data_IF_785476074612
#
_entry.id   IF_785476074612
#
_cell.length_a   1.000
_cell.length_b   1.000
_cell.length_c   1.000
_cell.angle_alpha   90.00
_cell.angle_beta   90.00
_cell.angle_gamma   90.00
#
_symmetry.space_group_name_H-M   'P 1'
#
loop_
_entity.id
_entity.type
_entity.pdbx_description
1 polymer ?
#
# COMPACT_ATOMS: atom_id res chain seq x y z
N UNK A 1 -21.33 0.93 12.79
CA UNK A 1 -21.45 0.06 11.88
C UNK A 1 -20.54 -1.65 12.38
N UNK A 2 -19.42 -1.62 11.63
CA UNK A 2 -18.52 -2.11 11.75
C UNK A 2 -18.20 -2.04 13.21
N UNK A 3 -18.41 -1.36 14.17
CA UNK A 3 -17.83 -1.51 15.86
C UNK A 3 -18.76 -1.53 16.59
N UNK A 4 -19.87 -1.26 15.85
CA UNK A 4 -21.23 -1.90 16.84
C UNK A 4 -21.32 -3.93 17.06
N UNK A 5 -21.03 -4.16 16.00
CA UNK A 5 -21.29 -6.21 15.62
C UNK A 5 -19.73 -6.81 16.56
N UNK A 6 -18.83 -5.87 16.38
CA UNK A 6 -17.39 -6.42 17.05
C UNK A 6 -17.56 -6.24 18.52
N UNK A 7 -18.32 -5.27 19.24
CA UNK A 7 -18.19 -5.38 20.25
C UNK A 7 -18.86 -6.06 21.08
N UNK A 8 -19.57 -6.80 21.30
CA UNK A 8 -20.62 -7.86 21.92
C UNK A 8 -19.99 -9.08 22.61
N UNK A 9 -18.68 -9.36 22.18
CA UNK A 9 -17.99 -10.80 22.45
C UNK A 9 -16.39 -10.86 23.24
N UNK A 10 -16.18 -9.86 24.19
CA UNK A 10 -14.75 -9.49 24.74
C UNK A 10 -14.21 -10.57 25.68
N UNK A 11 -14.94 -11.32 26.32
CA UNK A 11 -14.65 -11.52 27.94
C UNK A 11 -14.21 -13.17 28.01
N UNK A 12 -14.49 -13.72 27.32
CA UNK A 12 -13.73 -15.12 27.90
C UNK A 12 -13.29 -15.94 26.10
N UNK A 13 -12.36 -15.59 25.98
CA UNK A 13 -11.54 -15.84 24.39
C UNK A 13 -10.67 -17.04 25.26
N UNK A 14 -11.15 -18.58 24.11
CA UNK A 14 -10.49 -19.41 24.13
C UNK A 14 -10.06 -19.70 22.74
N UNK A 15 -8.57 -19.99 22.33
CA UNK A 15 -8.16 -19.95 21.15
C UNK A 15 -8.58 -20.82 20.39
N UNK A 16 -8.75 -20.51 19.10
CA UNK A 16 -9.44 -21.89 18.41
C UNK A 16 -9.06 -22.04 17.23
N UNK A 17 -9.39 -22.75 15.94
CA UNK A 17 -8.56 -23.16 15.15
C UNK A 17 -9.00 -22.19 13.84
N UNK A 18 -9.92 -21.16 13.90
CA UNK A 18 -10.12 -20.17 12.99
C UNK A 18 -9.08 -19.02 12.78
N UNK A 19 -8.62 -18.95 14.62
CA UNK A 19 -7.98 -18.13 14.85
C UNK A 19 -6.38 -18.34 14.45
N UNK A 20 -6.18 -19.90 14.25
CA UNK A 20 -4.49 -20.16 13.67
C UNK A 20 -4.88 -20.02 12.25
N UNK A 21 -6.10 -19.66 11.04
CA UNK A 21 -6.45 -19.96 9.66
C UNK A 21 -5.99 -18.49 9.19
N UNK A 22 -7.01 -17.33 10.37
CA UNK A 22 -7.03 -16.12 9.97
C UNK A 22 -5.73 -15.52 10.26
N UNK A 23 -4.65 -16.17 11.09
CA UNK A 23 -3.50 -15.55 11.24
C UNK A 23 -2.42 -15.79 9.94
N UNK A 24 -2.75 -17.18 9.85
CA UNK A 24 -1.96 -17.65 8.46
C UNK A 24 -2.08 -17.05 6.87
N UNK A 25 -3.69 -16.77 7.10
CA UNK A 25 -4.06 -16.20 6.02
C UNK A 25 -3.46 -14.58 5.50
N UNK A 26 -3.30 -13.52 6.71
CA UNK A 26 -2.81 -12.77 6.69
C UNK A 26 -1.39 -12.80 6.46
N UNK A 27 -0.24 -13.67 7.01
CA UNK A 27 1.39 -13.57 7.36
C UNK A 27 1.68 -14.29 5.86
N UNK A 28 0.62 -15.02 5.19
CA UNK A 28 0.76 -15.11 3.66
C UNK A 28 1.88 -13.95 2.78
N UNK A 29 0.14 -12.50 2.63
CA UNK A 29 0.46 -11.97 1.65
C UNK A 29 1.32 -10.98 2.49
N UNK A 30 1.56 -10.63 3.74
CA UNK A 30 2.81 -9.55 4.49
C UNK A 30 4.21 -9.95 4.05
N UNK A 31 4.48 -11.76 3.83
CA UNK A 31 5.76 -12.13 3.74
C UNK A 31 5.90 -11.82 2.19
N UNK A 32 4.71 -12.57 1.34
CA UNK A 32 5.10 -11.95 -0.06
C UNK A 32 5.41 -10.25 -0.27
N UNK A 33 4.18 -9.87 0.26
CA UNK A 33 4.27 -8.24 0.23
C UNK A 33 6.03 -7.82 0.42
N UNK A 34 6.44 -8.34 1.27
CA UNK A 34 7.77 -7.62 2.27
C UNK A 34 8.81 -8.30 0.93
N UNK A 35 8.62 -9.35 0.64
CA UNK A 35 9.69 -9.42 -0.69
C UNK A 35 9.92 -9.20 -2.05
N UNK A 36 8.72 -8.74 -2.37
CA UNK A 36 8.32 -8.42 -3.27
C UNK A 36 8.60 -6.96 -3.36
N UNK A 37 8.35 -5.96 -2.39
CA UNK A 37 8.30 -4.74 -1.91
C UNK A 37 10.29 -4.28 -2.01
N UNK A 38 11.04 -5.26 -1.16
CA UNK A 38 11.98 -5.70 -1.13
C UNK A 38 12.89 -5.59 -2.78
N UNK A 39 12.59 -6.37 -3.29
CA UNK A 39 13.08 -6.69 -5.03
C UNK A 39 12.89 -5.30 -5.98
N UNK A 40 11.88 -4.83 -5.30
CA UNK A 40 11.24 -3.64 -6.19
C UNK A 40 12.20 -2.38 -5.59
N UNK A 41 12.55 -2.19 -4.46
CA UNK A 41 13.12 -1.07 -4.50
C UNK A 41 14.56 -1.43 -4.84
N UNK A 42 15.23 -2.75 -4.39
CA UNK A 42 16.74 -2.71 -5.09
C UNK A 42 16.84 -2.24 -6.71
N UNK A 43 15.75 -2.74 -7.50
CA UNK A 43 15.71 -2.22 -8.84
C UNK A 43 15.67 -0.91 -9.10
N UNK A 44 14.64 -0.10 -7.93
CA UNK A 44 14.58 1.56 -8.48
C UNK A 44 16.22 1.91 -7.76
N UNK A 45 17.08 1.23 -7.37
CA UNK A 45 18.60 1.50 -7.31
C UNK A 45 19.01 1.28 -8.33
N UNK A 46 19.20 0.06 -8.27
CA UNK A 46 19.90 -0.43 -9.84
C UNK A 46 19.79 0.10 -11.67
N UNK A 47 18.28 0.34 -11.28
CA UNK A 47 17.87 0.40 -12.67
C UNK A 47 17.79 1.96 -12.84
N UNK A 48 18.64 2.68 -14.05
CA UNK A 48 18.62 4.28 -14.43
C UNK A 48 17.74 4.65 -14.71
N UNK A 49 16.71 4.04 -15.68
CA UNK A 49 15.43 4.52 -15.95
C UNK A 49 14.54 4.89 -14.81
N UNK A 50 14.81 4.01 -13.68
CA UNK A 50 13.65 4.57 -12.31
C UNK A 50 14.66 5.61 -11.72
N UNK A 51 15.60 6.63 -11.40
CA UNK A 51 16.14 7.49 -10.81
C UNK A 51 15.34 8.03 -11.27
N UNK A 52 13.68 8.60 -11.80
CA UNK A 52 13.85 9.18 -11.71
C UNK A 52 12.54 9.94 -10.26
N UNK A 53 11.96 11.54 -10.66
CA UNK A 53 10.89 12.21 -9.52
C UNK A 53 9.91 10.45 -9.37
N UNK A 54 9.40 9.92 -10.02
CA UNK A 54 8.16 9.34 -9.84
C UNK A 54 8.88 7.62 -9.27
N UNK A 55 9.99 7.37 -9.73
CA UNK A 55 10.56 6.01 -8.39
C UNK A 55 11.32 6.71 -7.36
N UNK A 56 11.36 8.29 -7.09
CA UNK A 56 12.08 8.95 -5.95
C UNK A 56 10.72 8.52 -4.75
N UNK A 57 9.60 8.84 -5.16
CA UNK A 57 8.35 8.74 -4.59
C UNK A 57 7.53 7.35 -4.76
N UNK A 58 8.08 6.51 -5.20
CA UNK A 58 7.31 4.83 -5.16
C UNK A 58 8.55 4.78 -3.88
N UNK A 59 9.28 4.59 -3.94
CA UNK A 59 10.58 4.14 -3.26
C UNK A 59 10.23 4.08 -1.40
N UNK A 60 9.82 5.92 -1.61
CA UNK A 60 9.18 5.89 -0.23
C UNK A 60 8.01 5.56 0.34
N UNK A 61 7.31 5.25 -0.70
CA UNK A 61 6.15 4.21 -0.48
C UNK A 61 6.28 3.57 0.16
N UNK A 62 7.26 2.36 -0.73
CA UNK A 62 7.38 0.98 -0.96
C UNK A 62 8.05 0.54 1.08
N UNK A 63 8.59 1.91 1.37
CA UNK A 63 9.49 1.53 2.84
C UNK A 63 8.19 1.63 4.05
N UNK A 64 7.10 2.55 3.86
CA UNK A 64 6.25 2.46 4.45
C UNK A 64 5.16 1.39 4.46
N UNK A 65 4.95 0.70 2.78
CA UNK A 65 4.70 -0.66 2.68
C UNK A 65 5.13 -1.86 3.43
N UNK A 66 6.67 -1.85 3.81
CA UNK A 66 7.95 -2.61 4.37
C UNK A 66 7.39 -2.55 5.88
N UNK A 67 7.03 -1.45 6.69
CA UNK A 67 6.79 -1.33 7.77
C UNK A 67 5.41 -1.46 7.97
N UNK A 68 4.26 -1.15 7.19
CA UNK A 68 3.08 -1.93 7.44
C UNK A 68 2.93 -3.27 7.01
N UNK A 69 4.12 -4.22 6.56
CA UNK A 69 3.46 -5.67 6.41
C UNK A 69 4.20 -6.60 7.56
N UNK A 70 5.54 -5.78 8.43
CA UNK A 70 6.49 -5.80 9.71
C UNK A 70 5.17 -6.20 10.74
N UNK A 71 4.73 -4.77 10.87
CA UNK A 71 3.91 -4.67 11.80
C UNK A 71 2.45 -5.46 11.88
N UNK A 72 1.92 -5.24 10.51
CA UNK A 72 0.37 -6.29 10.60
C UNK A 72 1.05 -7.82 10.40
N UNK A 73 2.10 -8.46 9.89
CA UNK A 73 2.42 -9.76 9.81
C UNK A 73 3.22 -10.55 11.29
N UNK A 74 3.96 -9.40 11.92
CA UNK A 74 4.42 -9.47 13.29
C UNK A 74 2.87 -9.44 14.41
N UNK A 75 2.11 -9.10 13.89
CA UNK A 75 1.10 -9.00 15.27
C UNK A 75 0.36 -9.97 15.33
N UNK A 76 0.23 -10.65 13.79
CA UNK A 76 -0.69 -11.73 13.31
C UNK A 76 0.48 -13.31 13.96
N UNK A 77 1.95 -12.90 13.25
CA UNK A 77 2.48 -14.21 13.62
C UNK A 77 2.82 -14.01 15.45
N UNK A 78 3.07 -13.34 15.83
CA UNK A 78 3.16 -13.12 17.50
C UNK A 78 2.03 -13.38 18.61
N UNK A 79 1.29 -12.37 17.96
CA UNK A 79 -0.24 -12.15 18.76
C UNK A 79 -1.34 -13.28 18.65
N UNK A 80 -1.53 -13.66 17.29
CA UNK A 80 -3.00 -14.18 17.22
C UNK A 80 -2.25 -15.86 16.66
N UNK A 81 -1.24 -16.08 15.79
CA UNK A 81 -0.40 -17.76 15.43
C UNK A 81 -0.15 -18.31 16.98
N UNK A 82 1.25 -17.57 17.28
CA UNK A 82 1.70 -18.16 18.69
C UNK A 82 0.98 -17.69 19.78
N UNK A 83 0.25 -17.22 19.59
CA UNK A 83 -1.22 -16.70 21.01
C UNK A 83 -0.41 -15.99 22.39
N UNK A 84 0.66 -14.93 21.97
CA UNK A 84 1.73 -14.30 22.94
C UNK A 84 0.15 -13.36 23.40
N UNK A 85 -0.66 -13.38 24.85
CA UNK A 85 -1.39 -12.62 25.51
C UNK A 85 -0.98 -11.07 25.38
N UNK A 86 0.49 -10.93 25.41
CA UNK A 86 1.40 -9.91 26.03
C UNK A 86 1.40 -9.10 24.82
N UNK A 87 1.02 -9.60 23.50
CA UNK A 87 1.10 -8.48 22.32
C UNK A 87 -0.55 -8.05 22.00
N UNK A 88 -1.70 -9.39 22.33
CA UNK A 88 -2.90 -9.22 22.09
C UNK A 88 -3.07 -8.15 23.05
N UNK A 89 -2.56 -7.84 24.29
CA UNK A 89 -3.50 -7.16 25.75
C UNK A 89 -2.20 -5.78 25.17
N UNK A 90 -1.53 -5.33 24.30
CA UNK A 90 -0.86 -4.22 24.36
C UNK A 90 -1.38 -4.41 22.45
N UNK A 91 -2.38 -4.38 21.80
CA UNK A 91 -2.66 -4.66 20.74
C UNK A 91 -2.75 -2.88 20.11
N UNK A 92 -2.99 -2.18 20.89
CA UNK A 92 -3.18 -0.72 20.68
C UNK A 92 -2.01 -0.03 20.11
N UNK A 93 -0.63 -0.36 20.61
CA UNK A 93 0.08 -0.31 19.67
C UNK A 93 0.30 -0.45 18.46
N UNK A 94 -0.13 -1.72 18.04
CA UNK A 94 0.51 -2.06 16.48
C UNK A 94 -1.27 -1.44 15.47
N UNK A 95 -2.20 -1.23 16.66
CA UNK A 95 -3.23 -0.23 16.04
C UNK A 95 -2.64 1.37 15.62
N UNK A 96 -2.30 1.66 16.86
CA UNK A 96 -1.35 2.99 16.65
C UNK A 96 -0.48 2.98 15.28
N UNK A 97 0.63 1.75 15.26
CA UNK A 97 1.17 2.37 14.34
C UNK A 97 0.88 2.03 12.81
N UNK A 98 -0.42 0.98 12.63
CA UNK A 98 -1.18 1.15 11.29
C UNK A 98 -2.24 2.52 11.24
N UNK A 99 -2.60 3.09 12.13
CA UNK A 99 -3.29 4.43 12.00
C UNK A 99 -2.65 5.01 11.49
N UNK A 100 -1.09 5.29 12.05
CA UNK A 100 -0.04 6.18 11.62
C UNK A 100 0.29 5.87 10.09
N UNK A 101 0.43 4.94 9.49
CA UNK A 101 0.96 3.86 8.36
C UNK A 101 -0.13 4.61 7.30
N UNK A 102 -1.51 3.93 7.56
CA UNK A 102 -2.25 4.32 6.49
C UNK A 102 -2.79 5.79 5.69
N UNK A 103 -2.73 6.74 6.41
CA UNK A 103 -2.60 8.34 5.74
C UNK A 103 -1.08 8.54 5.37
N UNK A 104 -0.22 7.96 6.04
CA UNK A 104 0.72 8.00 5.16
C UNK A 104 1.40 7.75 4.04
N UNK A 105 0.51 6.26 3.82
CA UNK A 105 0.57 5.37 2.70
C UNK A 105 -0.24 5.89 1.42
N UNK A 106 -1.30 6.77 2.26
CA UNK A 106 -2.43 7.11 0.81
C UNK A 106 -2.09 8.63 0.37
N UNK A 107 -1.34 9.53 1.17
CA UNK A 107 -0.92 10.72 1.01
C UNK A 107 0.14 10.62 0.19
N UNK A 108 1.35 9.85 0.14
CA UNK A 108 2.20 9.33 -1.03
C UNK A 108 1.68 8.63 -2.25
N UNK A 109 0.50 7.99 -2.33
CA UNK A 109 -0.14 7.29 -3.57
C UNK A 109 -0.74 8.66 -4.01
N UNK A 110 -1.55 9.30 -3.45
CA UNK A 110 -1.73 10.95 -3.65
C UNK A 110 -0.57 11.80 -4.76
N UNK A 111 0.02 11.99 -3.92
CA UNK A 111 1.28 12.36 -4.62
C UNK A 111 1.70 12.10 -6.00
N UNK A 112 2.01 10.38 -5.97
CA UNK A 112 2.94 9.88 -6.86
C UNK A 112 1.65 9.89 -8.12
N UNK A 113 0.01 9.99 -7.98
CA UNK A 113 -0.97 10.24 -8.85
C UNK A 113 -0.89 12.37 -9.24
N UNK A 114 -0.42 12.45 -8.65
CA UNK A 114 -0.45 13.87 -9.00
C UNK A 114 0.66 14.07 -9.60
N UNK A 115 1.80 13.42 -9.47
CA UNK A 115 3.11 13.42 -10.42
C UNK A 115 3.35 12.94 -11.65
N UNK A 116 2.25 11.78 -11.77
CA UNK A 116 1.89 11.19 -13.13
C UNK A 116 1.37 12.37 -13.73
N UNK A 117 -0.06 12.76 -13.26
CA UNK A 117 -0.85 13.43 -13.99
C UNK A 117 -0.13 14.90 -14.79
N UNK A 118 0.72 15.49 -13.60
CA UNK A 118 1.57 16.68 -13.67
C UNK A 118 2.90 16.21 -15.10
N UNK A 119 3.41 15.29 -14.94
CA UNK A 119 4.26 15.17 -16.06
C UNK A 119 3.83 14.49 -16.92
N UNK A 120 2.54 14.30 -18.03
CA UNK A 120 1.74 14.20 -18.87
C UNK A 120 1.06 15.35 -19.30
N UNK A 121 0.42 16.35 -18.06
CA UNK A 121 -0.21 17.66 -18.79
C UNK A 121 0.65 19.01 -19.06
N UNK A 122 1.16 18.56 -17.92
CA UNK A 122 2.53 19.96 -17.84
C UNK A 122 4.06 20.03 -17.81
N UNK A 123 4.37 18.91 -18.95
CA UNK A 123 5.77 18.45 -19.34
C UNK A 123 6.91 19.57 -19.01
N UNK A 124 6.59 21.27 -19.49
CA UNK A 124 7.21 22.43 -19.47
C UNK A 124 7.19 22.61 -18.29
N UNK A 125 6.57 22.52 -16.61
CA UNK A 125 6.48 22.64 -15.51
C UNK A 125 7.00 22.22 -14.97
N UNK A 126 7.19 20.75 -15.04
CA UNK A 126 7.12 19.39 -14.22
C UNK A 126 8.57 19.60 -13.49
N UNK A 127 9.35 20.06 -13.76
CA UNK A 127 10.98 19.78 -13.13
C UNK A 127 10.85 20.84 -12.01
N UNK A 128 10.26 22.22 -12.67
CA UNK A 128 10.06 23.33 -11.94
C UNK A 128 9.32 22.57 -10.18
N UNK A 129 7.91 22.01 -10.42
CA UNK A 129 7.03 21.05 -9.26
C UNK A 129 7.96 20.05 -8.64
N UNK A 130 8.58 19.31 -9.32
CA UNK A 130 9.44 17.88 -8.95
C UNK A 130 10.33 17.73 -8.69
N UNK A 131 11.37 19.37 -8.16
CA UNK A 131 12.37 19.41 -8.13
C UNK A 131 13.10 18.11 -7.03
N UNK A 132 14.37 18.75 -6.93
CA UNK A 132 14.99 17.90 -5.72
C UNK A 132 14.80 18.35 -4.27
N UNK A 133 14.64 19.82 -3.89
CA UNK A 133 14.06 20.26 -2.76
C UNK A 133 12.83 20.10 -2.76
N UNK A 134 11.71 20.52 -3.52
CA UNK A 134 10.38 20.26 -3.14
C UNK A 134 10.13 19.11 -2.95
N UNK A 135 10.24 17.89 -3.66
CA UNK A 135 10.11 16.51 -3.80
C UNK A 135 9.90 16.15 -2.09
N UNK A 136 11.41 16.30 -1.64
CA UNK A 136 12.04 16.06 -0.32
C UNK A 136 11.18 16.52 0.48
N UNK A 137 10.61 18.10 0.12
CA UNK A 137 9.79 18.65 1.02
C UNK A 137 8.06 17.73 1.49
N UNK A 138 7.91 17.44 0.20
CA UNK A 138 5.90 16.76 -0.05
C UNK A 138 6.13 15.69 0.82
N UNK A 139 7.50 14.55 0.76
CA UNK A 139 7.61 13.68 1.66
C UNK A 139 7.54 13.96 2.62
N UNK A 140 8.32 14.37 3.85
CA UNK A 140 8.56 15.14 4.49
C UNK A 140 7.25 15.07 5.46
N UNK A 141 6.36 16.36 4.58
CA UNK A 141 5.18 16.75 5.03
C UNK A 141 3.88 15.21 5.62
N UNK A 142 4.29 14.46 3.86
CA UNK A 142 3.44 13.14 4.36
C UNK A 142 3.83 12.10 5.27
N UNK A 143 4.99 11.97 5.90
CA UNK A 143 5.41 11.37 7.31
C UNK A 143 5.42 12.29 8.30
N UNK A 144 5.09 13.54 8.76
CA UNK A 144 5.73 13.93 9.88
C UNK A 144 3.93 14.31 10.27
N UNK A 145 2.96 14.46 9.30
CA UNK A 145 1.98 14.90 9.30
C UNK A 145 1.02 14.02 10.40
N UNK A 146 0.97 12.86 9.63
CA UNK A 146 0.43 11.87 10.59
C UNK A 146 0.90 11.10 11.96
N UNK A 147 2.50 11.51 11.83
CA UNK A 147 3.33 10.60 12.78
C UNK A 147 3.24 11.90 13.75
N UNK A 148 2.65 13.14 14.38
CA UNK A 148 2.32 14.04 14.67
C UNK A 148 0.62 13.57 15.41
N UNK A 149 -0.33 13.84 14.20
CA UNK A 149 -1.54 13.83 14.69
C UNK A 149 -1.91 12.54 15.37
N UNK A 150 -1.59 11.58 14.73
CA UNK A 150 -2.47 10.16 15.22
C UNK A 150 -2.39 9.76 16.61
N UNK A 151 -0.91 10.12 17.18
CA UNK A 151 -0.44 10.09 18.74
C UNK A 151 -1.28 10.57 19.61
N UNK A 152 -1.23 12.03 19.35
CA UNK A 152 -2.35 13.30 19.91
C UNK A 152 -3.70 12.65 20.46
N UNK A 153 -4.11 12.26 19.03
CA UNK A 153 -5.40 11.30 19.35
C UNK A 153 -5.75 10.50 20.24
N UNK A 154 -4.83 9.58 19.66
CA UNK A 154 -4.81 8.11 20.67
C UNK A 154 -4.13 8.43 21.91
N UNK A 155 -3.36 8.94 22.86
CA UNK A 155 -3.35 9.47 23.79
C UNK A 155 -3.51 9.95 24.57
N UNK A 156 -3.92 11.50 23.97
CA UNK A 156 -4.80 12.72 24.54
C UNK A 156 -5.97 12.53 24.79
N UNK A 157 -6.86 11.55 23.96
CA UNK A 157 -8.05 12.12 23.93
C UNK A 157 -8.97 10.13 24.00
N UNK A 158 -8.15 9.36 24.25
CA UNK A 158 -7.97 7.80 24.34
C UNK A 158 -8.82 7.01 23.20
N UNK A 159 -8.61 7.42 22.19
CA UNK A 159 -9.18 7.10 20.67
C UNK A 159 -8.26 6.05 20.35
N UNK A 160 -8.68 4.79 20.69
CA UNK A 160 -7.51 3.95 20.47
C UNK A 160 -7.62 3.02 19.56
N UNK A 161 -6.78 2.36 18.67
CA UNK A 161 -7.40 1.11 17.55
C UNK A 161 -6.72 -0.08 18.16
N UNK A 162 -7.82 -0.78 18.05
CA UNK A 162 -6.79 -2.10 18.99
C UNK A 162 -8.05 -3.30 18.10
N UNK A 163 -7.38 -4.64 18.21
CA UNK A 163 -8.01 -5.68 18.07
C UNK A 163 -8.91 -6.54 18.83
N UNK A 164 -9.42 -7.21 17.89
CA UNK A 164 -10.72 -7.95 18.12
C UNK A 164 -10.83 -9.43 18.05
N UNK A 165 -10.84 -9.93 18.84
CA UNK A 165 -10.66 -11.65 18.26
C UNK A 165 -12.11 -11.97 17.33
N UNK A 166 -13.29 -10.81 17.37
CA UNK A 166 -14.61 -11.28 16.67
C UNK A 166 -14.16 -10.45 15.47
N UNK A 167 -14.09 -11.92 14.38
CA UNK A 167 -13.97 -11.02 12.77
C UNK A 167 -12.35 -10.29 12.85
N UNK A 168 -11.86 -11.16 13.68
CA UNK A 168 -10.01 -10.93 13.08
C UNK A 168 -10.01 -9.90 13.04
N UNK A 169 -10.15 -8.45 13.69
CA UNK A 169 -10.19 -7.32 12.68
C UNK A 169 -9.77 -6.10 14.21
N UNK A 170 -8.76 -5.34 13.28
CA UNK A 170 -8.61 -3.94 14.47
C UNK A 170 -9.79 -2.89 14.10
N UNK A 171 -9.85 -2.42 15.13
CA UNK A 171 -11.51 -1.39 15.28
C UNK A 171 -11.09 -0.20 16.61
N UNK A 172 -11.62 0.93 16.23
CA UNK A 172 -11.76 1.68 17.00
C UNK A 172 -12.69 1.40 18.51
N UNK A 173 -11.98 1.88 19.62
CA UNK A 173 -12.39 1.80 20.53
C UNK A 173 -13.79 2.72 20.58
N UNK A 174 -14.66 2.02 20.88
CA UNK A 174 -16.27 3.33 21.18
C UNK A 174 -15.89 3.96 22.38
N UNK A 175 -15.96 4.82 22.50
CA UNK A 175 -16.39 5.72 23.79
C UNK A 175 -17.18 7.15 23.09
N UNK A 176 -17.92 7.53 24.33
CA UNK A 176 -19.00 8.46 23.86
C UNK A 176 -18.16 9.94 23.77
N UNK A 177 -16.99 9.90 24.03
CA UNK A 177 -16.01 10.93 23.74
C UNK A 177 -14.99 11.54 22.20
N UNK A 178 -14.90 10.10 22.15
CA UNK A 178 -13.90 10.24 20.57
C UNK A 178 -13.92 8.84 19.46
N UNK A 179 -14.39 7.84 19.61
CA UNK A 179 -14.04 6.43 18.94
C UNK A 179 -14.93 7.12 17.46
N UNK A 180 -15.92 7.48 17.45
CA UNK A 180 -16.98 7.83 16.72
C UNK A 180 -16.29 8.73 15.91
N UNK A 181 -15.84 9.75 16.07
CA UNK A 181 -15.17 11.12 15.64
C UNK A 181 -14.09 10.39 15.31
N UNK A 182 -13.11 10.18 15.74
CA UNK A 182 -11.76 10.13 14.81
C UNK A 182 -11.87 8.97 13.82
N UNK A 183 -12.70 8.36 13.86
CA UNK A 183 -12.55 7.10 12.95
C UNK A 183 -13.82 8.54 12.23
N UNK A 184 -14.72 8.74 12.12
CA UNK A 184 -15.05 9.59 11.18
C UNK A 184 -14.09 10.51 10.12
N UNK A 185 -12.83 11.30 11.22
CA UNK A 185 -12.12 12.19 10.55
C UNK A 185 -11.29 11.22 9.78
N UNK A 186 -10.81 10.01 10.22
CA UNK A 186 -9.76 9.19 9.38
C UNK A 186 -9.99 8.69 8.35
N UNK A 187 -11.61 8.57 8.54
CA UNK A 187 -12.37 7.31 7.14
C UNK A 187 -12.73 9.18 6.13
N UNK A 188 -13.05 10.07 6.78
CA UNK A 188 -12.97 11.34 5.73
C UNK A 188 -11.82 11.89 5.45
N UNK A 189 -10.83 11.81 5.72
CA UNK A 189 -9.64 12.20 5.09
C UNK A 189 -9.05 10.99 4.19
N UNK A 190 -9.59 10.06 4.48
CA UNK A 190 -9.03 8.69 3.42
C UNK A 190 -10.37 8.70 2.13
N UNK A 191 -11.02 8.94 2.78
CA UNK A 191 -12.31 9.24 1.23
C UNK A 191 -12.00 9.94 0.86
N UNK A 192 -12.18 11.59 1.44
CA UNK A 192 -11.44 12.61 0.58
C UNK A 192 -9.49 12.50 -0.36
N UNK A 193 -8.51 12.07 0.35
CA UNK A 193 -7.47 11.78 -0.49
C UNK A 193 -8.05 10.64 -1.44
N UNK A 194 -8.41 9.39 -1.38
CA UNK A 194 -9.10 8.31 -2.40
C UNK A 194 -9.76 9.39 -3.56
N UNK A 195 -11.14 9.87 -3.10
CA UNK A 195 -11.57 10.53 -4.06
C UNK A 195 -10.95 11.55 -4.98
N UNK A 196 -9.75 12.39 -4.57
CA UNK A 196 -8.55 13.22 -5.15
C UNK A 196 -7.96 12.23 -5.64
N UNK A 197 -6.97 11.26 -5.35
CA UNK A 197 -6.61 9.80 -6.28
C UNK A 197 -7.04 9.36 -7.50
N UNK A 198 -8.83 8.92 -7.23
CA UNK A 198 -8.97 8.56 -8.29
C UNK A 198 -9.37 9.68 -9.25
N UNK A 199 -9.70 11.05 -9.22
CA UNK A 199 -9.57 11.78 -10.16
C UNK A 199 -8.50 12.15 -10.79
N UNK A 200 -7.37 12.35 -10.12
CA UNK A 200 -6.46 12.43 -10.98
C UNK A 200 -5.80 11.12 -11.27
N UNK A 201 -6.02 9.85 -11.14
CA UNK A 201 -5.30 8.25 -12.07
C UNK A 201 -6.31 8.70 -12.95
N UNK A 202 -7.86 8.96 -13.15
CA UNK A 202 -8.71 9.41 -14.53
C UNK A 202 -8.46 10.36 -15.66
N UNK A 203 -8.04 11.76 -14.70
CA UNK A 203 -7.32 12.95 -15.31
C UNK A 203 -6.19 12.27 -16.66
N UNK A 204 -4.95 11.18 -15.43
CA UNK A 204 -3.86 10.80 -16.37
C UNK A 204 -4.67 9.78 -17.28
N UNK A 205 -4.89 9.27 -17.43
CA UNK A 205 -5.73 7.77 -18.23
C UNK A 205 -6.24 8.99 -19.17
N UNK A 206 -7.40 9.58 -19.02
CA UNK A 206 -7.77 10.58 -20.28
C UNK A 206 -6.55 11.26 -20.93
N UNK A 207 -5.50 11.97 -20.28
CA UNK A 207 -4.66 12.77 -20.77
C UNK A 207 -3.66 11.62 -21.77
N UNK A 208 -3.33 10.66 -21.31
CA UNK A 208 -2.52 9.79 -22.03
C UNK A 208 -3.74 9.48 -23.62
N UNK A 209 -4.61 9.40 -23.07
CA UNK A 209 -5.77 8.94 -24.47
C UNK A 209 -5.45 9.87 -25.85
N UNK A 210 -5.56 11.09 -24.99
CA UNK A 210 -5.83 11.92 -26.16
C UNK A 210 -4.31 12.86 -26.37
N UNK A 211 -3.20 12.77 -25.62
CA UNK A 211 -2.40 13.45 -25.69
C UNK A 211 -1.00 12.62 -26.05
N UNK A 212 -1.23 11.50 -25.69
CA UNK A 212 0.03 10.37 -26.18
C UNK A 212 0.62 10.20 -27.31
N UNK A 213 -0.76 9.96 -28.17
CA UNK A 213 -1.18 9.69 -29.92
C UNK A 213 0.03 10.60 -30.48
N UNK A 214 -0.04 11.84 -30.37
CA UNK A 214 0.05 12.91 -31.00
C UNK A 214 2.04 13.64 -30.50
N UNK A 215 1.99 13.21 -28.75
CA UNK A 215 3.51 13.72 -28.88
C UNK A 215 4.48 12.53 -29.18
N UNK A 216 3.96 10.94 -29.07
CA UNK A 216 4.46 9.93 -29.31
C UNK A 216 5.31 9.82 -30.48
N UNK A 217 4.57 10.41 -31.65
CA UNK A 217 4.93 10.10 -33.34
C UNK A 217 5.89 11.06 -33.55
N UNK A 218 6.50 11.71 -32.92
CA UNK A 218 7.96 11.86 -32.94
C UNK A 218 8.92 11.58 -32.59
N UNK A 219 8.67 10.80 -31.65
CA UNK A 219 9.88 10.36 -31.31
C UNK A 219 10.39 9.05 -31.85
N UNK A 220 11.57 8.03 -31.53
CA UNK A 220 12.43 7.18 -32.22
C UNK A 220 11.55 6.20 -32.01
N UNK A 221 11.33 5.02 -32.64
CA UNK A 221 10.69 3.44 -32.19
C UNK A 221 10.49 2.72 -31.13
N UNK A 222 11.77 3.39 -30.62
CA UNK A 222 12.47 2.41 -29.01
C UNK A 222 12.01 3.40 -27.88
N UNK A 223 12.31 4.67 -28.35
CA UNK A 223 11.70 5.94 -27.25
C UNK A 223 10.11 5.25 -27.06
N UNK A 224 9.40 5.73 -28.15
CA UNK A 224 8.22 5.36 -28.18
C UNK A 224 7.71 3.75 -27.56
N UNK A 225 8.34 2.62 -27.24
CA UNK A 225 8.14 1.76 -26.98
C UNK A 225 8.45 1.84 -25.55
N UNK A 226 9.25 2.02 -24.99
CA UNK A 226 9.84 2.45 -23.71
C UNK A 226 7.97 3.03 -23.22
N UNK A 227 8.13 4.49 -23.73
CA UNK A 227 7.01 5.63 -23.42
C UNK A 227 5.34 4.75 -23.29
N UNK A 228 5.52 3.83 -24.42
CA UNK A 228 4.10 3.43 -24.34
C UNK A 228 3.58 2.24 -23.06
N UNK A 229 5.16 0.95 -22.50
CA UNK A 229 5.32 0.40 -22.04
C UNK A 229 4.92 1.09 -20.86
N UNK A 230 5.78 2.45 -20.32
CA UNK A 230 5.46 3.14 -19.16
C UNK A 230 4.01 3.87 -18.88
N UNK A 231 3.66 4.06 -19.92
CA UNK A 231 2.35 4.89 -19.97
C UNK A 231 1.22 3.53 -19.77
N UNK A 232 1.61 2.22 -20.24
CA UNK A 232 0.73 0.83 -19.83
C UNK A 232 0.61 0.69 -18.31
N UNK A 233 1.82 0.18 -17.82
CA UNK A 233 2.21 0.76 -16.70
C UNK A 233 1.21 1.13 -15.62
N UNK A 234 1.28 2.91 -15.58
CA UNK A 234 0.95 3.88 -14.96
C UNK A 234 -0.65 3.60 -15.19
N UNK A 235 -1.63 3.15 -16.21
CA UNK A 235 -3.03 3.03 -16.15
C UNK A 235 -3.18 1.95 -15.99
N UNK A 236 -3.10 0.66 -15.88
CA UNK A 236 -2.79 -0.57 -15.00
C UNK A 236 -2.90 -0.20 -13.46
N UNK A 237 -1.98 0.52 -13.12
CA UNK A 237 -1.66 0.30 -11.87
C UNK A 237 -2.63 1.20 -11.43
N UNK A 238 -2.91 2.32 -11.79
CA UNK A 238 -4.15 3.29 -11.67
C UNK A 238 -5.68 2.71 -11.61
N UNK A 239 -5.71 1.72 -12.34
CA UNK A 239 -7.11 0.76 -12.39
C UNK A 239 -7.03 0.15 -11.17
N UNK A 240 -6.08 -0.72 -11.25
CA UNK A 240 -5.61 -1.58 -10.37
C UNK A 240 -6.08 -1.07 -8.46
N UNK A 241 -5.88 0.16 -8.29
CA UNK A 241 -5.79 1.36 -7.61
C UNK A 241 -7.30 1.98 -6.96
N UNK A 242 -7.46 1.88 -8.08
CA UNK A 242 -9.23 2.45 -8.12
C UNK A 242 -10.48 1.23 -7.87
N UNK A 243 -9.88 0.25 -8.07
CA UNK A 243 -10.79 -1.05 -7.94
C UNK A 243 -10.45 -1.41 -6.62
N UNK A 244 -8.99 -1.31 -5.87
CA UNK A 244 -9.46 -1.26 -4.65
C UNK A 244 -9.68 -0.38 -4.05
N UNK A 245 -9.65 0.59 -4.00
CA UNK A 245 -10.09 1.75 -3.30
C UNK A 245 -11.26 1.29 -2.84
N UNK A 246 -12.37 1.75 -4.09
CA UNK A 246 -13.53 0.83 -4.07
C UNK A 246 -14.18 -0.42 -3.32
N UNK A 247 -12.93 -1.84 -3.54
CA UNK A 247 -13.53 -2.55 -2.98
C UNK A 247 -13.33 -2.69 -1.30
N UNK A 248 -12.20 -1.63 -1.08
CA UNK A 248 -12.19 -1.72 0.39
C UNK A 248 -12.91 -1.00 1.21
N UNK A 249 -13.46 0.55 -0.04
CA UNK A 249 -14.88 1.05 0.95
C UNK A 249 -16.31 0.44 0.88
N UNK A 250 -16.42 -1.09 0.28
CA UNK A 250 -17.93 -1.00 -0.07
C UNK A 250 -17.88 -2.61 -0.16
N UNK A 251 -17.00 -2.75 0.10
CA UNK A 251 -16.83 -5.08 -0.45
C UNK A 251 -18.11 -5.52 0.80
N UNK A 252 -17.70 -4.85 1.93
CA UNK A 252 -18.91 -5.35 3.30
C UNK A 252 -20.52 -5.26 2.46
N UNK A 253 -20.40 -3.91 2.35
CA UNK A 253 -22.01 -3.43 2.00
C UNK A 253 -22.61 -4.73 1.11
N UNK A 254 -21.69 -4.73 -0.28
CA UNK A 254 -21.78 -5.31 -1.38
C UNK A 254 -21.82 -7.05 -1.12
N UNK A 255 -21.09 -8.01 -0.81
CA UNK A 255 -21.45 -9.29 -0.20
C UNK A 255 -22.43 -9.64 0.47
N UNK A 256 -23.16 -10.36 -0.34
CA UNK A 256 -24.07 -11.28 0.52
C UNK A 256 -24.06 -11.85 1.74
N UNK A 257 -24.98 -11.97 2.61
CA UNK A 257 -24.40 -12.41 4.04
C UNK A 257 -25.03 -11.37 5.23
N UNK A 258 -25.18 -12.17 6.26
CA UNK A 258 -25.09 -11.22 7.61
C UNK A 258 -24.57 -10.33 7.92
N UNK A 259 -24.51 -9.14 8.26
CA UNK A 259 -23.52 -8.12 8.47
C UNK A 259 -22.65 -8.78 9.73
N UNK A 260 -23.41 -9.44 10.71
CA UNK A 260 -22.70 -9.76 12.22
C UNK A 260 -21.56 -11.01 11.82
N UNK A 261 -21.82 -11.65 10.10
CA UNK A 261 -20.76 -12.43 10.49
C UNK A 261 -19.12 -12.34 10.22
N UNK A 262 -18.60 -13.46 11.00
CA UNK A 262 -17.23 -12.93 11.33
C UNK A 262 -16.31 -12.82 10.45
N UNK A 263 -16.40 -14.07 9.30
CA UNK A 263 -15.65 -14.09 8.39
C UNK A 263 -16.26 -13.15 7.08
N UNK A 264 -16.99 -12.39 6.94
CA UNK A 264 -17.50 -11.43 6.36
C UNK A 264 -16.66 -10.05 6.57
N UNK A 265 -16.80 -9.77 7.79
CA UNK A 265 -15.71 -8.84 8.60
C UNK A 265 -14.78 -9.16 8.18
N UNK A 266 -13.48 -10.25 8.41
CA UNK A 266 -12.06 -10.88 8.44
C UNK A 266 -12.04 -10.34 6.41
N UNK A 267 -12.52 -11.09 5.77
CA UNK A 267 -12.39 -11.06 4.51
C UNK A 267 -12.20 -9.45 4.14
N UNK A 268 -13.56 -9.09 4.10
CA UNK A 268 -13.50 -7.43 3.69
C UNK A 268 -12.68 -6.26 4.26
N UNK A 269 -12.25 -6.74 5.53
CA UNK A 269 -11.50 -5.43 5.79
C UNK A 269 -10.10 -5.90 5.84
N UNK A 270 -9.84 -7.01 7.27
CA UNK A 270 -8.07 -7.31 7.31
C UNK A 270 -7.64 -8.20 6.67
N UNK A 271 -8.01 -9.13 5.77
CA UNK A 271 -7.49 -9.93 4.95
C UNK A 271 -7.09 -8.74 3.72
N UNK A 272 -8.54 -8.66 3.19
CA UNK A 272 -8.38 -6.87 1.97
C UNK A 272 -7.41 -6.06 2.04
N UNK A 273 -7.19 -5.73 3.72
CA UNK A 273 -6.17 -4.30 3.94
C UNK A 273 -4.34 -5.06 3.65
N UNK A 274 -4.65 -6.15 3.98
CA UNK A 274 -3.36 -6.98 3.74
C UNK A 274 -2.70 -7.68 2.40
N UNK A 275 -3.58 -7.78 1.61
CA UNK A 275 -3.60 -8.27 0.37
C UNK A 275 -3.32 -7.37 -0.21
N UNK A 276 -3.23 -5.67 -0.26
CA UNK A 276 -2.92 -4.87 -1.06
C UNK A 276 -1.28 -5.30 -1.07
N UNK A 277 -0.09 -5.47 0.19
CA UNK A 277 1.02 -5.52 0.03
C UNK A 277 1.24 -6.12 -1.43
N UNK A 278 0.70 -7.36 -1.79
CA UNK A 278 1.42 -7.86 -2.79
C UNK A 278 1.14 -6.84 -4.21
N UNK A 279 -0.24 -6.03 -4.16
CA UNK A 279 -0.67 -5.61 -5.72
C UNK A 279 0.68 -4.89 -6.45
N UNK A 280 0.93 -4.15 -5.27
CA UNK A 280 1.93 -2.92 -6.20
C UNK A 280 3.27 -3.04 -6.58
N UNK A 281 4.10 -4.01 -5.75
CA UNK A 281 4.94 -4.81 -6.57
C UNK A 281 4.52 -5.23 -7.81
N UNK A 282 3.31 -5.96 -7.24
CA UNK A 282 2.97 -6.89 -8.21
C UNK A 282 2.66 -6.77 -9.80
N UNK A 283 2.37 -5.56 -9.98
CA UNK A 283 1.90 -4.60 -11.32
C UNK A 283 3.49 -4.08 -11.34
N UNK A 284 4.32 -3.68 -10.99
CA UNK A 284 5.68 -3.12 -11.53
C UNK A 284 6.27 -4.08 -11.92
N UNK A 285 6.31 -5.49 -11.50
CA UNK A 285 6.70 -6.69 -11.97
C UNK A 285 6.21 -7.43 -13.52
N UNK A 286 4.93 -7.28 -13.69
CA UNK A 286 4.24 -7.91 -14.65
C UNK A 286 4.17 -6.41 -15.72
N UNK A 287 4.17 -5.69 -15.77
CA UNK A 287 4.00 -4.38 -16.22
C UNK A 287 5.61 -3.47 -17.04
N UNK A 288 6.45 -3.46 -16.10
CA UNK A 288 7.36 -3.22 -16.15
C UNK A 288 8.59 -3.67 -17.03
N UNK A 289 8.57 -3.56 -18.77
CA UNK A 289 9.73 -3.87 -18.89
C UNK A 289 11.04 -3.77 -18.76
N UNK A 290 11.42 -3.16 -18.76
CA UNK A 290 12.54 -2.96 -17.68
C UNK A 290 13.08 -3.64 -16.44
N UNK A 291 12.00 -3.72 -15.53
CA UNK A 291 12.37 -4.22 -14.53
C UNK A 291 11.69 -5.64 -14.51
N UNK A 292 11.31 -6.19 -15.84
CA UNK A 292 11.29 -7.55 -15.74
C UNK A 292 12.34 -8.25 -16.96
N UNK A 293 12.91 -6.91 -17.58
CA UNK A 293 14.44 -7.26 -17.89
C UNK A 293 16.05 -7.35 -17.08
N UNK A 294 15.73 -6.60 -15.95
CA UNK A 294 17.14 -6.65 -15.23
C UNK A 294 16.89 -7.72 -14.43
N UNK A 295 15.52 -8.16 -13.60
CA UNK A 295 15.21 -9.52 -13.25
C UNK A 295 15.84 -10.27 -13.69
N UNK A 296 15.63 -10.49 -15.30
CA UNK A 296 15.94 -11.82 -16.01
C UNK A 296 17.48 -12.07 -16.37
N UNK A 297 17.99 -10.68 -16.43
CA UNK A 297 19.84 -10.51 -16.66
C UNK A 297 20.54 -10.71 -15.23
N UNK A 298 19.66 -10.69 -13.87
CA UNK A 298 20.19 -11.33 -12.74
C UNK A 298 20.19 -12.51 -12.65
N UNK A 299 18.98 -13.05 -12.87
CA UNK A 299 19.23 -14.33 -12.45
C UNK A 299 19.73 -14.70 -13.59
N UNK A 300 20.35 -14.51 -14.52
CA UNK A 300 20.67 -15.23 -15.81
C UNK A 300 22.52 -15.37 -15.25
N UNK A 301 22.69 -14.33 -14.87
CA UNK A 301 24.44 -14.03 -13.78
C UNK A 301 24.38 -14.64 -12.73
N UNK A 302 23.14 -15.10 -12.10
CA UNK A 302 23.37 -16.23 -10.81
C UNK A 302 22.98 -17.01 -11.10
N UNK A 303 22.46 -17.78 -11.92
CA UNK A 303 22.74 -18.85 -12.53
C UNK A 303 23.90 -19.73 -13.47
N UNK A 304 25.25 -18.77 -13.59
CA UNK A 304 26.40 -18.78 -14.07
C UNK A 304 27.28 -19.16 -12.71
N UNK A 305 27.05 -19.74 -11.85
CA UNK A 305 28.24 -19.64 -10.84
C UNK A 305 29.27 -20.74 -11.32
N UNK A 306 30.65 -20.27 -12.25
CA UNK A 306 31.57 -20.96 -12.29
C UNK A 306 31.29 -22.27 -13.57
N UNK A 307 32.58 -21.37 -14.66
CA UNK A 307 32.37 -22.39 -15.84
C UNK A 307 33.84 -21.93 -16.67
N UNK A 308 34.90 -22.06 -16.09
CA UNK A 308 35.81 -22.78 -16.82
C UNK A 308 36.60 -21.31 -17.86
N UNK A 309 37.42 -20.68 -16.92
CA UNK A 309 38.81 -20.24 -17.63
C UNK A 309 39.94 -21.85 -17.84
N UNK A 310 39.80 -22.44 -18.60
CA UNK A 310 40.88 -23.32 -19.15
C UNK A 310 41.41 -22.99 -20.43
N UNK A 311 42.75 -21.93 -19.78
CA UNK A 311 43.89 -21.63 -20.33
C UNK A 311 44.36 -22.64 -20.20
N UNK A 312 45.02 -23.74 -21.29
CA UNK A 312 45.55 -24.83 -21.57
C UNK A 312 46.77 -24.10 -22.02
N UNK A 313 47.88 -25.10 -21.33
CA UNK A 313 49.23 -24.44 -21.27
C UNK A 313 49.74 -24.01 -22.85
#
# INVERSE_FOLDING_TARGET
MFADAVYQSGDNYTRDSEDVQAAIFVIIPCVLGLIMAIIVIRGFYEIPAMKSSFGYLTRYQLYLRIVACLNSGGFYLFGVLLDFKTVIKNSQISGLISTTLLPMIYSLYFLISINRFMAIVLPLYYNAIFQPKLRRIYVSVCYIFPIIYTPIFTWNYGCGYKFYHYGWVFSFIISDTCGTKFEVLLRGVQNVIGAMLLLFDFGTLISLMCFGKHVLRTKSAEVRKCELNFGQQVVIQGIVSLIYSIFYSFAYQWIPGDVSERWKIYWTSTFLANFLHIFDSGVIFVFNSEFSKWLRERNRNNVTPLGVVMTIP
#
